data_IF_047348965681
#
_entry.id   IF_047348965681
#
_cell.length_a   1.000
_cell.length_b   1.000
_cell.length_c   1.000
_cell.angle_alpha   90.00
_cell.angle_beta   90.00
_cell.angle_gamma   90.00
#
_symmetry.space_group_name_H-M   'P 1'
#
loop_
_entity.id
_entity.type
_entity.pdbx_description
1 polymer ?
#
# COMPACT_ATOMS: atom_id res chain seq x y z
N UNK A 1 -44.10 -9.18 7.54
CA UNK A 1 -44.71 -8.53 6.40
C UNK A 1 -43.65 -7.10 6.40
N UNK A 2 -42.71 -7.63 6.25
CA UNK A 2 -41.75 -8.11 5.47
C UNK A 2 -41.71 -7.79 3.90
N UNK A 3 -41.56 -6.79 3.34
CA UNK A 3 -40.92 -6.11 1.99
C UNK A 3 -41.08 -4.68 1.64
N UNK A 4 -40.63 -3.55 2.29
CA UNK A 4 -40.57 -2.78 1.89
C UNK A 4 -38.81 -1.70 2.32
N UNK A 5 -38.21 -2.24 2.10
CA UNK A 5 -37.13 -1.52 2.22
C UNK A 5 -36.06 -1.77 1.22
N UNK A 6 -36.51 -2.69 -0.20
CA UNK A 6 -35.39 -3.37 -0.63
C UNK A 6 -35.56 -2.26 -1.88
N UNK A 7 -36.44 -1.83 -2.36
CA UNK A 7 -36.73 -0.59 -3.80
C UNK A 7 -35.99 0.35 -3.50
N UNK A 8 -35.12 1.16 -2.88
CA UNK A 8 -35.10 2.18 -2.75
C UNK A 8 -32.76 2.27 -3.16
N UNK A 9 -32.73 1.10 -3.36
CA UNK A 9 -31.49 1.35 -3.78
C UNK A 9 -30.45 0.92 -5.22
N UNK A 10 -31.77 1.01 -5.47
CA UNK A 10 -31.22 0.72 -7.56
C UNK A 10 -31.58 2.07 -8.43
N UNK A 11 -31.94 3.03 -7.33
CA UNK A 11 -31.92 4.17 -8.68
C UNK A 11 -30.84 5.53 -8.11
N UNK A 12 -30.21 5.55 -7.80
CA UNK A 12 -28.95 5.95 -7.65
C UNK A 12 -27.96 6.10 -8.30
N UNK A 13 -28.06 5.63 -9.68
CA UNK A 13 -26.39 4.95 -10.18
C UNK A 13 -27.36 5.93 -11.75
N UNK A 14 -28.19 6.67 -12.02
CA UNK A 14 -28.04 7.67 -13.38
C UNK A 14 -28.55 9.00 -12.90
N UNK A 15 -27.96 9.62 -13.42
CA UNK A 15 -27.69 11.50 -13.76
C UNK A 15 -26.59 12.14 -13.10
N UNK A 16 -25.73 12.36 -13.73
CA UNK A 16 -25.30 13.98 -14.18
C UNK A 16 -23.69 13.83 -14.82
N UNK A 17 -23.66 13.73 -15.82
CA UNK A 17 -22.66 14.27 -16.35
C UNK A 17 -23.42 14.96 -17.53
N UNK A 18 -23.16 16.72 -16.79
CA UNK A 18 -23.29 17.40 -18.34
C UNK A 18 -22.21 18.81 -17.61
N UNK A 19 -20.57 19.34 -17.75
CA UNK A 19 -20.37 20.63 -18.09
C UNK A 19 -19.55 19.97 -19.03
N UNK A 20 -20.10 20.96 -20.02
CA UNK A 20 -19.35 21.01 -21.64
C UNK A 20 -18.10 21.72 -21.73
N UNK A 21 -16.93 21.23 -22.39
CA UNK A 21 -15.63 21.79 -22.54
C UNK A 21 -15.33 21.84 -24.20
N UNK A 22 -15.92 22.97 -24.94
CA UNK A 22 -16.08 23.21 -26.26
C UNK A 22 -14.42 23.51 -26.92
N UNK A 23 -14.29 22.97 -28.60
CA UNK A 23 -13.72 23.19 -29.19
C UNK A 23 -12.01 23.17 -29.09
N UNK A 24 -11.29 22.62 -30.55
CA UNK A 24 -11.30 22.59 -31.57
C UNK A 24 -10.88 21.05 -32.36
N UNK A 25 -11.85 20.96 -33.84
CA UNK A 25 -11.72 20.27 -34.53
C UNK A 25 -10.79 19.91 -35.22
N UNK A 26 -10.12 19.01 -35.75
CA UNK A 26 -9.54 18.49 -37.09
C UNK A 26 -10.79 17.72 -37.99
N UNK A 27 -10.34 17.64 -39.36
CA UNK A 27 -11.44 16.84 -39.77
C UNK A 27 -10.56 15.47 -40.56
N UNK A 28 -11.57 14.57 -40.95
CA UNK A 28 -11.34 13.26 -41.15
C UNK A 28 -10.58 12.95 -42.76
N UNK A 29 -9.87 12.19 -43.02
CA UNK A 29 -9.71 11.64 -44.26
C UNK A 29 -10.29 9.73 -44.18
N UNK A 30 -11.05 9.59 -45.23
CA UNK A 30 -11.98 8.58 -45.31
C UNK A 30 -10.85 7.21 -46.27
N UNK A 31 -11.09 5.94 -45.96
CA UNK A 31 -10.50 4.85 -46.65
C UNK A 31 -9.27 4.00 -46.58
N UNK A 32 -9.71 2.97 -45.90
CA UNK A 32 -9.12 1.92 -46.80
C UNK A 32 -9.78 0.38 -45.61
N UNK A 33 -10.68 -0.38 -46.10
CA UNK A 33 -11.90 -1.97 -46.01
C UNK A 33 -10.41 -3.13 -45.81
N UNK A 34 -10.29 -3.21 -44.75
CA UNK A 34 -8.96 -4.52 -44.59
C UNK A 34 -9.55 -5.93 -43.67
N UNK A 35 -10.41 -6.60 -43.64
CA UNK A 35 -10.74 -7.65 -42.59
C UNK A 35 -9.66 -8.73 -42.26
N UNK A 36 -9.59 -8.72 -41.18
CA UNK A 36 -8.93 -9.90 -40.70
C UNK A 36 -8.94 -9.96 -39.05
N UNK A 37 -9.75 -10.76 -38.41
CA UNK A 37 -9.55 -11.59 -36.96
C UNK A 37 -9.92 -11.02 -35.59
N UNK A 38 -11.11 -11.09 -35.15
CA UNK A 38 -10.88 -12.29 -34.59
C UNK A 38 -10.10 -12.58 -33.39
N UNK A 39 -9.37 -12.24 -32.21
CA UNK A 39 -9.02 -12.30 -30.60
C UNK A 39 -7.90 -11.05 -30.37
N UNK A 40 -8.79 -10.06 -29.86
CA UNK A 40 -7.97 -9.02 -28.52
C UNK A 40 -8.63 -9.18 -27.79
N UNK A 41 -8.85 -10.19 -26.67
CA UNK A 41 -8.95 -10.61 -25.48
C UNK A 41 -8.08 -10.76 -24.42
N UNK A 42 -7.88 -9.64 -23.57
CA UNK A 42 -6.69 -9.69 -22.38
C UNK A 42 -5.53 -9.18 -22.79
N UNK A 43 -5.09 -7.84 -23.49
CA UNK A 43 -4.01 -7.26 -23.28
C UNK A 43 -3.99 -6.60 -22.52
N UNK A 44 -3.83 -6.70 -20.63
CA UNK A 44 -3.68 -5.28 -19.89
C UNK A 44 -2.72 -4.43 -20.22
N UNK A 45 -2.95 -3.56 -20.46
CA UNK A 45 -2.54 -2.43 -21.06
C UNK A 45 -1.01 -2.01 -20.24
N UNK A 46 0.08 -2.10 -21.13
CA UNK A 46 1.68 -1.93 -20.67
C UNK A 46 1.58 -0.66 -19.47
N UNK A 47 0.69 0.04 -19.23
CA UNK A 47 0.92 1.09 -18.28
C UNK A 47 -0.16 0.89 -17.00
N UNK A 48 -0.81 -0.44 -17.06
CA UNK A 48 -1.86 -0.82 -16.16
C UNK A 48 -0.96 -0.69 -14.82
N UNK A 49 -0.14 -1.15 -14.52
CA UNK A 49 0.52 -1.20 -13.19
C UNK A 49 1.32 0.21 -13.03
N UNK A 50 1.61 0.99 -13.66
CA UNK A 50 2.49 2.25 -13.98
C UNK A 50 1.09 2.84 -12.88
N UNK A 51 0.10 2.80 -13.79
CA UNK A 51 -1.30 3.67 -13.41
C UNK A 51 -1.38 3.00 -11.86
N UNK A 52 -1.69 1.98 -11.27
CA UNK A 52 -2.12 1.31 -10.31
C UNK A 52 -1.18 1.91 -9.20
N UNK A 53 0.09 1.78 -9.76
CA UNK A 53 1.47 2.52 -8.77
C UNK A 53 1.42 4.13 -8.29
N UNK A 54 0.94 4.78 -9.22
CA UNK A 54 0.79 5.67 -9.44
C UNK A 54 -0.59 6.51 -8.39
N UNK A 55 -1.87 5.40 -8.72
CA UNK A 55 -2.88 5.95 -7.79
C UNK A 55 -2.74 5.57 -6.68
N UNK A 56 -2.19 4.47 -6.06
CA UNK A 56 -1.76 4.18 -4.66
C UNK A 56 -0.82 5.00 -3.62
N UNK A 57 0.56 5.21 -4.21
CA UNK A 57 1.46 6.22 -4.13
C UNK A 57 0.07 7.75 -3.91
N UNK A 58 -0.65 8.32 -4.94
CA UNK A 58 -1.47 9.11 -4.51
C UNK A 58 -2.01 9.39 -3.21
N UNK A 59 -2.91 7.91 -3.02
CA UNK A 59 -3.48 8.07 -2.07
C UNK A 59 -2.92 7.84 -0.66
N UNK A 60 -1.66 7.34 -1.15
CA UNK A 60 -0.85 7.49 0.08
C UNK A 60 -0.69 9.27 0.53
N UNK A 61 0.04 10.03 -0.61
CA UNK A 61 0.12 11.31 0.12
C UNK A 61 -0.68 11.95 0.27
N UNK A 62 -2.51 11.59 0.39
CA UNK A 62 -3.67 12.42 0.72
C UNK A 62 -4.01 11.82 1.95
N UNK A 63 -3.82 11.10 2.49
CA UNK A 63 -3.91 10.27 3.65
C UNK A 63 -2.74 10.99 4.40
N UNK A 64 -1.25 10.76 4.20
CA UNK A 64 -0.55 11.34 4.91
C UNK A 64 -0.55 12.93 5.48
N UNK A 65 -1.48 13.54 4.36
CA UNK A 65 -1.55 15.19 4.58
C UNK A 65 -2.74 15.43 5.40
N UNK A 66 -3.36 14.72 6.25
CA UNK A 66 -4.25 14.70 7.03
C UNK A 66 -4.11 15.92 7.95
N UNK A 67 -4.47 16.90 8.62
CA UNK A 67 -4.64 18.15 9.15
C UNK A 67 -4.89 18.09 9.95
N UNK A 68 -4.75 18.26 11.66
CA UNK A 68 -5.40 18.17 12.72
C UNK A 68 -6.89 19.02 12.96
N UNK A 69 -7.49 18.13 13.58
CA UNK A 69 -9.15 18.25 13.47
C UNK A 69 -9.63 17.57 12.06
N UNK A 70 -9.38 17.13 11.34
CA UNK A 70 -9.62 16.78 10.32
C UNK A 70 -10.36 15.97 10.13
N UNK A 71 -11.76 15.11 10.11
CA UNK A 71 -12.31 13.54 10.42
C UNK A 71 -12.37 13.70 8.91
N UNK A 72 -12.08 12.15 8.96
CA UNK A 72 -12.26 10.99 7.78
C UNK A 72 -12.76 10.56 7.92
N UNK A 73 -14.16 10.08 7.21
CA UNK A 73 -15.26 9.08 7.27
C UNK A 73 -14.54 7.53 7.32
N UNK A 74 -14.86 6.59 8.20
CA UNK A 74 -14.83 5.33 8.05
C UNK A 74 -14.65 4.74 6.87
N UNK A 75 -15.55 4.71 6.08
CA UNK A 75 -15.49 4.29 4.67
C UNK A 75 -14.17 4.26 4.03
N UNK A 76 -13.88 5.53 4.17
CA UNK A 76 -12.73 6.22 3.07
C UNK A 76 -11.23 5.30 3.53
N UNK A 77 -11.42 5.49 5.03
CA UNK A 77 -10.11 4.55 5.90
C UNK A 77 -10.13 3.48 5.08
N UNK A 78 -11.72 2.51 5.16
CA UNK A 78 -11.38 1.09 5.08
C UNK A 78 -11.14 0.67 3.74
N UNK A 79 -11.29 1.34 2.86
CA UNK A 79 -11.34 1.42 1.14
C UNK A 79 -9.80 1.38 0.95
N UNK A 80 -9.27 2.81 1.62
CA UNK A 80 -7.64 3.13 1.73
C UNK A 80 -7.12 2.26 2.62
N UNK A 81 -7.37 1.41 3.02
CA UNK A 81 -6.84 0.51 3.99
C UNK A 81 -6.38 -1.28 3.10
N UNK A 82 -7.56 -0.91 2.27
CA UNK A 82 -8.03 -2.68 1.66
C UNK A 82 -7.16 -2.37 0.62
N UNK A 83 -7.17 -1.09 0.08
CA UNK A 83 -5.71 -0.97 -1.02
C UNK A 83 -4.50 -0.55 -0.91
N UNK A 84 -4.04 -0.58 0.16
CA UNK A 84 -3.09 -0.88 0.81
C UNK A 84 -2.40 -2.10 1.19
N UNK A 85 -3.32 -3.37 1.48
CA UNK A 85 -3.26 -4.53 2.06
C UNK A 85 -3.02 -5.24 0.29
N UNK A 86 -4.02 -4.81 -0.63
CA UNK A 86 -3.49 -5.60 -1.77
C UNK A 86 -1.91 -4.95 -2.22
N UNK A 87 -2.22 -3.81 -2.38
CA UNK A 87 -0.34 -3.54 -3.12
C UNK A 87 0.22 -3.72 -2.22
N UNK A 88 0.75 -3.96 -0.93
CA UNK A 88 1.83 -4.79 -0.09
C UNK A 88 1.52 -6.26 0.26
N UNK A 89 0.56 -6.55 -0.33
CA UNK A 89 0.26 -8.61 -0.60
C UNK A 89 1.68 -9.28 -1.07
N UNK A 90 2.07 -9.89 0.03
CA UNK A 90 3.50 -11.01 -0.44
C UNK A 90 2.77 -12.09 -0.58
N UNK A 91 2.97 -12.83 -2.08
CA UNK A 91 2.28 -14.19 -2.21
C UNK A 91 3.00 -14.89 -3.43
N UNK A 92 2.03 -15.37 -4.09
CA UNK A 92 2.49 -16.07 -5.27
C UNK A 92 2.95 -14.52 -6.35
N UNK A 93 2.06 -13.37 -6.64
CA UNK A 93 3.10 -12.28 -7.63
C UNK A 93 3.16 -11.14 -6.73
N UNK A 94 3.78 -10.72 -6.79
CA UNK A 94 4.25 -9.48 -6.17
C UNK A 94 4.69 -8.55 -7.30
N UNK A 95 3.76 -7.36 -7.36
CA UNK A 95 3.63 -6.38 -7.69
C UNK A 95 4.53 -4.98 -7.42
N UNK A 96 5.67 -5.08 -7.93
CA UNK A 96 6.89 -4.24 -7.70
C UNK A 96 6.89 -2.89 -7.75
N UNK A 97 6.19 -2.24 -8.60
CA UNK A 97 6.07 -1.29 -8.66
C UNK A 97 4.64 -0.51 -7.59
N UNK A 98 4.02 -1.39 -7.39
CA UNK A 98 2.75 -0.83 -6.71
C UNK A 98 3.24 -0.62 -5.62
N UNK A 99 4.07 -1.54 -4.98
CA UNK A 99 4.70 -1.90 -3.65
C UNK A 99 5.51 -0.58 -3.51
N UNK A 100 6.82 -0.35 -4.25
CA UNK A 100 7.71 0.76 -4.33
C UNK A 100 7.32 1.65 -3.95
N UNK A 101 6.00 2.46 -4.54
CA UNK A 101 5.28 3.64 -4.80
C UNK A 101 4.39 4.10 -3.63
N UNK A 102 3.88 2.81 -2.76
CA UNK A 102 3.13 2.70 -1.77
C UNK A 102 4.22 3.50 -0.90
N UNK A 103 5.41 2.42 -0.47
CA UNK A 103 6.23 2.53 0.56
C UNK A 103 7.12 3.82 0.13
N UNK A 104 7.49 4.31 -0.76
CA UNK A 104 8.00 6.06 -1.09
C UNK A 104 7.03 6.81 -0.57
N UNK A 105 5.35 6.77 -0.86
CA UNK A 105 4.41 7.85 -0.55
C UNK A 105 4.15 7.46 0.78
N UNK A 106 4.18 6.66 1.68
CA UNK A 106 3.92 6.27 3.17
C UNK A 106 4.65 6.61 3.91
N UNK A 107 5.90 7.37 4.03
CA UNK A 107 7.03 7.61 4.89
C UNK A 107 5.98 8.07 6.66
N UNK A 108 5.08 9.08 6.14
CA UNK A 108 4.64 9.74 7.02
C UNK A 108 3.37 8.94 8.09
N UNK A 109 2.60 7.80 6.82
CA UNK A 109 1.82 7.65 6.94
C UNK A 109 1.38 7.41 8.59
N UNK A 110 2.42 6.42 9.65
CA UNK A 110 2.02 5.82 10.98
C UNK A 110 1.75 7.14 11.75
N UNK A 111 2.66 8.35 11.79
CA UNK A 111 2.03 9.91 12.57
C UNK A 111 0.87 10.21 12.11
N UNK A 112 0.08 10.46 11.36
CA UNK A 112 -1.32 11.05 10.77
C UNK A 112 -2.40 10.72 11.73
N UNK A 113 -2.40 9.91 12.72
CA UNK A 113 -2.90 9.51 13.81
C UNK A 113 -4.71 9.11 13.07
N UNK A 114 -4.05 7.97 12.11
CA UNK A 114 -5.67 7.65 11.67
C UNK A 114 -6.44 6.85 11.95
N UNK A 115 -7.37 6.40 12.63
CA UNK A 115 -8.44 5.44 13.20
C UNK A 115 -7.85 4.37 12.25
N UNK A 116 -7.55 3.30 13.19
CA UNK A 116 -7.29 1.75 12.72
C UNK A 116 -6.15 1.60 11.75
N UNK A 117 -5.45 2.59 11.69
CA UNK A 117 -4.25 1.92 10.72
C UNK A 117 -3.19 0.81 11.29
N UNK A 118 -3.43 0.60 12.52
CA UNK A 118 -2.56 -0.77 12.61
C UNK A 118 -3.15 -2.24 12.13
N UNK A 119 -4.37 -2.34 10.94
CA UNK A 119 -5.05 -3.26 10.40
C UNK A 119 -3.54 -3.42 9.23
N UNK A 120 -3.06 -2.28 8.76
CA UNK A 120 -1.73 -2.26 7.70
C UNK A 120 -0.63 -2.29 8.27
N UNK A 121 0.12 -2.44 9.90
CA UNK A 121 1.33 -2.74 10.36
C UNK A 121 1.51 -3.69 9.46
N UNK A 122 1.39 -4.89 9.51
CA UNK A 122 2.05 -6.31 9.45
C UNK A 122 2.48 -6.40 7.80
N UNK A 123 1.52 -5.76 6.83
CA UNK A 123 1.93 -5.86 5.66
C UNK A 123 3.03 -5.09 5.19
N UNK A 124 3.20 -3.82 6.33
CA UNK A 124 4.30 -3.13 6.30
C UNK A 124 5.66 -3.32 6.73
N UNK A 125 5.14 -4.58 7.81
CA UNK A 125 6.52 -4.86 7.71
C UNK A 125 7.32 -6.62 7.28
N UNK A 126 6.37 -6.60 6.82
CA UNK A 126 6.44 -7.92 5.60
C UNK A 126 7.13 -7.12 4.38
N UNK A 127 6.60 -6.09 4.14
CA UNK A 127 7.45 -5.53 3.09
C UNK A 127 9.21 -5.01 3.49
N UNK A 128 8.73 -4.37 4.40
CA UNK A 128 9.77 -4.13 4.95
C UNK A 128 11.30 -4.76 4.88
N UNK A 129 10.67 -6.51 5.24
CA UNK A 129 11.46 -7.32 5.60
C UNK A 129 12.65 -7.87 4.15
N UNK A 130 11.77 -7.66 3.20
CA UNK A 130 12.27 -7.81 1.18
C UNK A 130 13.23 -6.69 1.35
N UNK A 131 12.97 -5.01 1.71
CA UNK A 131 13.69 -3.92 1.26
C UNK A 131 14.73 -4.06 1.74
N UNK A 132 14.91 -4.17 3.01
CA UNK A 132 15.48 -3.21 4.12
C UNK A 132 17.05 -4.43 3.95
N UNK A 133 17.20 -5.66 4.17
CA UNK A 133 17.88 -6.87 4.33
C UNK A 133 18.57 -6.79 3.02
N UNK A 134 17.96 -6.51 1.85
CA UNK A 134 18.60 -6.80 0.55
C UNK A 134 18.44 -7.29 -0.01
N UNK A 135 17.38 -7.96 0.58
CA UNK A 135 17.10 -9.81 -0.29
C UNK A 135 16.53 -9.77 -1.37
N UNK A 136 15.66 -8.25 -2.26
CA UNK A 136 15.37 -8.47 -3.50
C UNK A 136 15.36 -6.82 -3.76
N UNK A 137 16.29 -6.08 -3.20
CA UNK A 137 16.18 -4.64 -3.58
C UNK A 137 16.46 -4.90 -5.53
N UNK A 138 17.06 -5.34 -6.14
CA UNK A 138 17.87 -5.43 -7.79
C UNK A 138 16.45 -5.46 -8.45
N UNK A 139 15.02 -6.26 -7.50
CA UNK A 139 13.67 -6.16 -8.33
C UNK A 139 13.20 -4.89 -8.70
N UNK A 140 13.32 -4.18 -7.99
CA UNK A 140 13.02 -2.36 -7.62
C UNK A 140 13.56 -1.24 -8.37
N UNK A 141 15.28 -1.64 -8.73
CA UNK A 141 15.67 -0.60 -9.20
C UNK A 141 15.74 0.17 -10.64
N UNK A 142 14.45 -1.06 -11.55
CA UNK A 142 13.96 -0.46 -13.07
C UNK A 142 12.60 0.27 -12.61
N UNK A 143 11.84 0.80 -11.51
CA UNK A 143 10.82 1.40 -10.95
C UNK A 143 11.34 2.71 -10.80
N UNK A 144 11.78 2.65 -9.39
CA UNK A 144 12.50 3.55 -8.07
C UNK A 144 14.06 3.87 -8.06
N UNK A 145 14.29 4.92 -7.41
CA UNK A 145 16.16 5.04 -7.09
C UNK A 145 15.84 3.60 -5.43
N UNK A 146 16.66 3.20 -5.54
CA UNK A 146 16.91 2.54 -4.14
C UNK A 146 17.30 2.60 -3.40
N UNK A 147 18.49 3.98 -2.95
CA UNK A 147 18.61 4.53 -1.74
C UNK A 147 17.32 5.46 -1.37
N UNK A 148 16.26 6.11 -2.61
CA UNK A 148 15.13 6.78 -1.73
C UNK A 148 13.87 5.79 -1.01
N UNK A 149 14.20 4.73 -1.28
CA UNK A 149 12.98 3.35 -1.43
C UNK A 149 14.14 3.51 -0.47
N UNK A 150 14.99 2.94 -0.18
CA UNK A 150 15.26 2.55 1.37
C UNK A 150 15.59 3.38 2.44
N UNK A 151 15.22 4.47 1.78
CA UNK A 151 15.31 5.67 3.15
C UNK A 151 13.66 6.02 3.64
N UNK A 152 12.60 5.79 2.84
CA UNK A 152 11.31 5.83 3.29
C UNK A 152 10.94 4.59 3.84
N UNK A 153 11.85 3.35 3.45
CA UNK A 153 11.73 2.28 4.18
C UNK A 153 12.21 2.59 5.50
N UNK A 154 13.09 2.88 6.01
CA UNK A 154 13.58 3.22 7.21
C UNK A 154 13.03 4.35 7.94
N UNK A 155 12.29 5.09 7.47
CA UNK A 155 11.05 6.29 8.06
C UNK A 155 10.55 5.35 8.60
N UNK A 156 9.34 4.44 7.64
CA UNK A 156 8.42 4.02 7.81
C UNK A 156 9.21 2.57 9.43
N UNK A 157 9.80 2.07 9.50
CA UNK A 157 10.35 1.51 10.32
C UNK A 157 10.67 1.85 11.10
N UNK A 158 11.36 3.00 11.66
CA UNK A 158 11.11 3.91 12.79
C UNK A 158 9.96 4.59 13.77
N UNK A 159 9.11 4.66 12.63
CA UNK A 159 7.68 4.90 13.28
C UNK A 159 6.44 3.82 13.83
N UNK A 160 7.01 3.02 13.48
CA UNK A 160 6.71 1.42 13.60
C UNK A 160 7.73 0.68 14.85
N UNK A 161 8.66 1.20 15.41
CA UNK A 161 9.49 0.66 16.29
C UNK A 161 9.33 1.28 17.77
N UNK A 162 8.07 2.52 17.88
CA UNK A 162 7.24 2.61 19.14
C UNK A 162 6.37 1.71 19.75
N UNK A 163 5.48 0.93 18.53
CA UNK A 163 4.09 0.49 18.58
C UNK A 163 4.31 -0.78 19.55
N UNK A 164 4.77 -1.29 19.76
CA UNK A 164 5.55 -2.88 20.71
C UNK A 164 5.58 -2.58 21.75
N UNK A 165 5.92 -1.25 22.19
CA UNK A 165 5.73 -0.64 23.49
C UNK A 165 4.23 -0.26 23.62
N UNK A 166 3.87 0.49 22.80
CA UNK A 166 2.81 0.97 23.64
C UNK A 166 1.48 0.13 23.52
N UNK A 167 1.66 -1.11 22.65
CA UNK A 167 0.80 -1.92 23.00
C UNK A 167 1.16 -3.36 24.14
N UNK A 168 2.08 -3.14 24.70
CA UNK A 168 3.29 -4.34 25.33
C UNK A 168 1.98 -4.62 26.57
N UNK A 169 0.86 -4.46 26.59
CA UNK A 169 -0.39 -4.93 28.25
C UNK A 169 -1.40 -4.74 27.64
N UNK A 170 -1.50 -4.42 26.14
CA UNK A 170 -2.84 -5.02 25.59
C UNK A 170 -3.02 -6.92 24.93
N UNK A 171 -3.79 -7.46 25.13
CA UNK A 171 -3.73 -9.09 24.71
C UNK A 171 -3.69 -9.00 23.49
N UNK A 172 -2.59 -9.63 22.95
CA UNK A 172 -2.24 -9.82 21.74
C UNK A 172 -3.52 -10.59 20.47
N UNK A 173 -4.73 -10.52 20.66
CA UNK A 173 -5.41 -11.35 19.90
C UNK A 173 -6.41 -10.46 18.59
N UNK A 174 -6.23 -9.37 19.32
CA UNK A 174 -7.52 -8.70 18.83
C UNK A 174 -6.68 -8.08 17.25
N UNK A 175 -5.70 -7.48 17.60
CA UNK A 175 -4.98 -6.24 16.33
C UNK A 175 -4.46 -7.21 15.15
N UNK A 176 -4.09 -8.43 15.29
CA UNK A 176 -3.42 -9.09 14.19
C UNK A 176 -4.59 -10.45 13.90
N UNK A 177 -5.55 -10.69 13.74
CA UNK A 177 -6.41 -11.88 13.13
C UNK A 177 -6.69 -11.57 12.16
N UNK A 178 -5.86 -10.88 11.35
CA UNK A 178 -6.26 -10.92 10.04
C UNK A 178 -5.45 -11.57 9.09
N UNK A 179 -6.12 -13.00 9.12
CA UNK A 179 -5.66 -14.32 8.48
C UNK A 179 -4.49 -14.26 7.79
N UNK A 180 -3.44 -14.57 8.66
CA UNK A 180 -1.93 -15.06 8.30
C UNK A 180 -2.40 -16.81 8.32
N UNK A 181 -2.66 -17.04 7.20
CA UNK A 181 -2.02 -18.22 6.26
C UNK A 181 -2.71 -18.63 5.02
N UNK A 182 -2.02 -18.76 4.00
CA UNK A 182 -2.66 -19.25 2.61
C UNK A 182 -1.65 -20.85 2.85
N UNK A 183 -1.26 -21.13 3.83
CA UNK A 183 -0.82 -22.48 3.74
C UNK A 183 -1.83 -23.65 4.60
N UNK A 184 -2.21 -24.57 4.07
CA UNK A 184 -2.83 -25.55 4.94
C UNK A 184 -1.60 -26.66 5.56
N UNK A 185 -1.14 -26.13 6.76
CA UNK A 185 -0.40 -26.31 7.70
C UNK A 185 -0.56 -25.77 8.93
N UNK A 186 -1.54 -26.21 9.82
CA UNK A 186 -1.79 -25.56 10.84
C UNK A 186 -0.81 -25.32 11.72
N UNK A 187 -0.20 -24.19 11.87
CA UNK A 187 0.39 -23.64 12.61
C UNK A 187 -0.10 -22.19 13.58
N UNK A 188 -1.57 -22.38 13.99
CA UNK A 188 -2.00 -21.08 14.57
C UNK A 188 -0.54 -20.45 15.91
N UNK A 189 -0.11 -20.24 14.94
CA UNK A 189 1.02 -19.23 16.44
C UNK A 189 0.48 -18.27 16.72
N UNK A 190 -0.19 -17.59 17.34
CA UNK A 190 -0.72 -16.50 17.89
C UNK A 190 0.31 -15.34 17.32
N UNK A 191 0.29 -13.89 16.84
CA UNK A 191 1.46 -13.21 16.50
C UNK A 191 1.64 -12.55 17.59
N UNK A 192 2.23 -12.49 18.54
CA UNK A 192 2.32 -11.96 20.09
C UNK A 192 3.37 -10.87 20.13
N UNK A 193 2.97 -9.67 20.84
CA UNK A 193 3.72 -8.40 20.52
C UNK A 193 5.47 -8.45 20.75
N UNK A 194 5.65 -9.50 21.18
CA UNK A 194 7.11 -10.17 21.55
C UNK A 194 7.41 -10.46 20.25
N UNK A 195 6.97 -11.36 19.35
CA UNK A 195 7.11 -11.43 17.90
C UNK A 195 7.43 -10.24 17.12
N UNK A 196 6.18 -9.28 17.21
CA UNK A 196 6.23 -8.18 16.46
C UNK A 196 7.64 -7.17 16.67
N UNK A 197 8.17 -7.43 18.09
CA UNK A 197 9.25 -6.61 18.48
C UNK A 197 10.37 -6.96 17.92
N UNK A 198 10.09 -8.44 18.06
CA UNK A 198 12.21 -9.59 17.23
C UNK A 198 11.97 -9.32 15.77
N UNK A 199 10.96 -8.74 15.04
CA UNK A 199 10.64 -8.95 13.83
C UNK A 199 10.99 -7.43 13.24
N UNK A 200 11.10 -6.22 14.13
CA UNK A 200 11.12 -5.13 13.87
C UNK A 200 12.92 -5.09 14.12
N UNK A 201 12.90 -5.54 15.19
CA UNK A 201 14.69 -5.55 15.69
C UNK A 201 15.46 -6.14 14.25
N UNK A 202 14.98 -7.26 13.64
CA UNK A 202 15.97 -7.77 13.05
C UNK A 202 15.91 -6.90 11.75
N UNK A 203 14.97 -6.60 11.49
CA UNK A 203 14.52 -5.72 10.55
C UNK A 203 15.75 -4.48 10.38
N UNK A 204 15.59 -4.00 11.59
CA UNK A 204 16.70 -2.93 12.00
C UNK A 204 18.04 -3.50 12.00
N UNK A 205 18.29 -4.37 12.47
CA UNK A 205 19.81 -4.93 11.98
C UNK A 205 19.92 -5.14 11.16
N UNK A 206 19.05 -5.87 9.93
CA UNK A 206 19.61 -6.06 8.76
C UNK A 206 19.67 -4.62 7.75
N UNK A 207 18.99 -3.86 8.21
CA UNK A 207 19.01 -2.52 7.32
C UNK A 207 20.39 -1.58 7.93
N UNK A 208 20.75 -1.91 9.07
CA UNK A 208 22.24 -1.27 9.30
C UNK A 208 23.32 -2.14 8.55
N UNK A 209 23.35 -3.38 8.54
CA UNK A 209 24.26 -4.45 7.92
C UNK A 209 24.66 -3.90 6.59
N UNK A 210 23.50 -3.78 5.99
CA UNK A 210 23.29 -3.32 4.38
C UNK A 210 23.31 -2.27 3.72
N UNK A 211 23.58 -1.18 5.19
CA UNK A 211 22.99 0.44 4.51
C UNK A 211 24.48 0.99 4.13
N UNK A 212 24.41 1.54 3.10
CA UNK A 212 25.58 2.41 2.27
C UNK A 212 26.15 3.45 2.04
N UNK A 213 24.67 4.30 1.98
CA UNK A 213 24.22 5.77 1.84
C UNK A 213 24.46 6.58 3.39
N UNK A 214 25.14 7.50 3.66
CA UNK A 214 25.86 8.13 4.83
C UNK A 214 24.59 8.66 5.55
N UNK A 215 23.18 9.52 4.39
CA UNK A 215 21.61 10.08 5.17
C UNK A 215 21.30 8.87 5.95
N UNK A 216 20.70 7.84 5.37
CA UNK A 216 20.13 6.92 5.70
C UNK A 216 20.99 6.05 6.45
N UNK A 217 22.15 5.87 7.16
CA UNK A 217 23.04 5.57 8.04
C UNK A 217 23.05 6.28 8.88
N UNK A 218 22.86 8.03 9.17
CA UNK A 218 22.79 8.77 10.23
C UNK A 218 21.72 8.76 10.43
N UNK A 219 20.35 8.64 9.64
CA UNK A 219 18.81 8.18 10.80
C UNK A 219 18.80 7.13 11.24
N UNK A 220 19.45 5.80 10.53
CA UNK A 220 19.20 5.14 11.80
C UNK A 220 19.66 4.92 13.03
N UNK A 221 20.99 5.38 13.02
CA UNK A 221 21.42 5.50 14.08
C UNK A 221 21.20 7.06 15.03
N UNK A 222 20.72 7.89 14.36
CA UNK A 222 20.61 9.16 15.11
C UNK A 222 19.08 9.14 15.81
N UNK A 223 18.36 8.28 15.75
CA UNK A 223 17.09 7.61 16.32
C UNK A 223 16.89 7.12 17.14
N UNK A 224 18.30 6.11 17.33
CA UNK A 224 18.58 4.58 18.38
C UNK A 224 18.92 5.65 19.21
#
# INVERSE_FOLDING_TARGET
MSNQTLSSLSAAIATQATVELRRKGSQMSTDTMGSSSINDANEIPENYEAGRAEACGTLCRIFCSKKTGEEILSAYLSRFYMVLVQGLQIGEFICHPVLASIILNSAPLFCCDLKGINVVVPYFISALEIILPDRELSKFKSYVNPTELRRSSIHILLSLLPLPHHFGTVKSEVLLEGKFSNDDSGSDKPVTFLSLKLRLVNILIGALQTETDPNNTQMILGEL
#
